data_IF_588038880665
#
_entry.id   IF_588038880665
#
_cell.length_a   1.000
_cell.length_b   1.000
_cell.length_c   1.000
_cell.angle_alpha   90.00
_cell.angle_beta   90.00
_cell.angle_gamma   90.00
#
_symmetry.space_group_name_H-M   'P 1'
#
loop_
_entity.id
_entity.type
_entity.pdbx_description
1 polymer ?
#
# COMPACT_ATOMS: atom_id res chain seq x y z
N UNK A 1 4.59 -2.06 -20.07
CA UNK A 1 4.95 -1.93 -19.34
C UNK A 1 6.04 -0.39 -19.41
N UNK A 2 6.18 -0.04 -20.63
CA UNK A 2 6.70 1.58 -20.77
C UNK A 2 6.10 2.39 -20.22
N UNK A 3 4.67 2.10 -19.98
CA UNK A 3 4.05 3.75 -19.30
C UNK A 3 4.12 3.13 -18.29
N UNK A 4 4.39 2.18 -17.48
CA UNK A 4 4.95 2.38 -15.71
C UNK A 4 6.10 3.56 -15.97
N UNK A 5 6.77 3.53 -16.82
CA UNK A 5 8.70 4.12 -16.78
C UNK A 5 8.17 5.81 -16.91
N UNK A 6 6.76 6.52 -17.48
CA UNK A 6 6.16 8.00 -17.66
C UNK A 6 5.98 8.33 -16.28
N UNK A 7 6.52 9.10 -15.81
CA UNK A 7 6.43 10.38 -14.47
C UNK A 7 5.24 10.94 -14.20
N UNK A 8 4.93 10.91 -13.27
CA UNK A 8 3.30 11.39 -13.26
C UNK A 8 3.17 13.17 -13.50
N UNK A 9 3.90 13.58 -13.59
CA UNK A 9 4.27 15.17 -13.83
C UNK A 9 3.58 15.31 -14.99
N UNK A 10 4.16 14.36 -16.41
CA UNK A 10 3.88 14.30 -17.64
C UNK A 10 2.78 12.99 -18.39
N UNK A 11 2.00 12.90 -17.00
CA UNK A 11 0.41 12.16 -17.65
C UNK A 11 0.70 10.50 -17.53
N UNK A 12 1.89 10.30 -16.82
CA UNK A 12 2.18 8.67 -16.24
C UNK A 12 1.72 8.72 -14.90
N UNK A 13 2.38 7.34 -14.22
CA UNK A 13 2.17 7.00 -12.82
C UNK A 13 3.20 6.97 -11.78
N UNK A 14 4.61 6.89 -12.30
CA UNK A 14 5.72 6.94 -11.52
C UNK A 14 6.00 8.08 -11.00
N UNK A 15 5.58 7.96 -9.63
CA UNK A 15 6.49 8.77 -8.96
C UNK A 15 7.71 8.30 -8.13
N UNK A 16 8.65 9.19 -7.79
CA UNK A 16 9.36 8.87 -5.98
C UNK A 16 9.33 9.74 -4.95
N UNK A 17 9.54 9.29 -3.94
CA UNK A 17 9.04 10.15 -2.36
C UNK A 17 10.46 10.46 -2.14
N UNK A 18 9.95 11.64 -1.17
CA UNK A 18 11.33 12.17 -0.63
C UNK A 18 12.83 11.73 -0.79
N UNK A 19 12.21 10.17 -0.25
CA UNK A 19 12.94 9.52 0.19
C UNK A 19 13.52 8.53 -0.90
N UNK A 20 13.49 9.21 -1.99
CA UNK A 20 13.92 8.08 -3.40
C UNK A 20 13.21 7.15 -3.29
N UNK A 21 12.21 6.46 -3.07
CA UNK A 21 11.44 5.53 -2.90
C UNK A 21 10.30 5.33 -4.53
N UNK A 22 10.38 4.07 -5.17
CA UNK A 22 9.81 4.33 -6.57
C UNK A 22 8.37 4.24 -6.18
N UNK A 23 7.26 4.77 -6.43
CA UNK A 23 5.87 4.60 -6.49
C UNK A 23 5.08 4.45 -7.99
N UNK A 24 3.91 3.52 -7.81
CA UNK A 24 2.90 3.95 -8.98
C UNK A 24 1.73 4.54 -8.79
N UNK A 25 1.57 5.85 -8.59
CA UNK A 25 -0.11 6.26 -8.34
C UNK A 25 -0.93 4.97 -9.34
N UNK A 26 -1.78 5.16 -7.63
CA UNK A 26 -3.57 4.67 -8.77
C UNK A 26 -3.89 6.41 -9.16
N UNK A 27 -3.76 7.26 -8.32
CA UNK A 27 -4.35 8.26 -8.72
C UNK A 27 -3.17 9.43 -8.99
N UNK A 28 -2.64 9.61 -10.24
CA UNK A 28 -2.25 10.50 -9.92
C UNK A 28 -2.26 11.74 -9.96
N UNK A 29 -1.47 12.86 -9.02
CA UNK A 29 -2.12 14.01 -9.01
C UNK A 29 -1.13 14.47 -8.30
N UNK A 30 -1.19 16.13 -8.70
CA UNK A 30 0.07 16.97 -7.71
C UNK A 30 0.45 16.60 -6.49
N UNK A 31 -0.29 16.32 -5.60
CA UNK A 31 0.16 15.49 -4.69
C UNK A 31 -0.44 14.48 -4.43
N UNK A 32 0.65 13.57 -3.25
CA UNK A 32 1.13 12.21 -3.88
C UNK A 32 -0.37 12.03 -2.66
N UNK A 33 -0.55 10.38 -3.41
CA UNK A 33 -2.20 9.88 -2.43
C UNK A 33 -1.39 8.16 -1.65
N UNK A 34 -0.22 7.64 -2.71
CA UNK A 34 0.52 6.37 -2.29
C UNK A 34 -0.78 5.50 -1.80
N UNK A 35 -1.57 5.43 -2.61
CA UNK A 35 -2.38 4.21 -2.15
C UNK A 35 -1.66 3.13 -2.23
N UNK A 36 -2.15 2.10 -1.21
CA UNK A 36 -1.05 0.69 -0.88
C UNK A 36 -1.48 -0.28 -1.43
N UNK A 37 -2.58 -0.35 -1.79
CA UNK A 37 -3.49 -1.72 -2.49
C UNK A 37 -2.87 -1.67 -4.57
N UNK A 38 -3.47 -0.49 -4.68
CA UNK A 38 -3.10 0.42 -6.23
C UNK A 38 -1.67 -0.04 -6.45
N UNK A 39 -0.44 0.54 -5.58
CA UNK A 39 1.06 -0.03 -5.85
C UNK A 39 0.99 -1.60 -5.59
N UNK A 40 0.56 -2.37 -4.97
CA UNK A 40 1.20 -3.48 -4.70
C UNK A 40 0.09 -4.32 -5.54
N UNK A 41 -0.63 -4.85 -6.21
CA UNK A 41 -1.11 -4.91 -7.43
C UNK A 41 -0.26 -4.64 -8.88
N UNK A 42 -0.11 -3.30 -9.04
CA UNK A 42 1.08 -2.91 -10.25
C UNK A 42 2.13 -3.77 -9.80
N UNK A 43 2.87 -3.91 -8.39
CA UNK A 43 3.77 -4.68 -8.53
C UNK A 43 4.06 -6.37 -8.78
N UNK A 44 2.57 -7.02 -8.83
CA UNK A 44 1.95 -7.68 -9.09
C UNK A 44 1.96 -8.03 -10.61
N UNK A 45 1.22 -6.84 -11.22
CA UNK A 45 1.59 -7.13 -12.68
C UNK A 45 2.74 -7.47 -13.37
N UNK A 46 3.85 -6.69 -12.65
CA UNK A 46 5.17 -5.97 -13.31
C UNK A 46 5.71 -7.74 -12.96
N UNK A 47 5.66 -7.81 -12.11
CA UNK A 47 5.91 -9.68 -10.71
C UNK A 47 5.77 -10.91 -12.16
N UNK A 48 3.99 -10.92 -12.13
CA UNK A 48 4.00 -11.79 -14.07
C UNK A 48 4.52 -11.40 -15.08
N UNK A 49 4.38 -10.19 -15.66
CA UNK A 49 5.43 -10.24 -16.67
C UNK A 49 6.80 -10.68 -16.65
N UNK A 50 7.76 -10.62 -15.63
CA UNK A 50 9.29 -10.78 -15.07
C UNK A 50 9.07 -12.45 -15.53
N UNK A 51 7.96 -13.42 -14.60
CA UNK A 51 7.84 -14.96 -14.87
C UNK A 51 7.61 -15.01 -15.71
N UNK A 52 7.25 -13.85 -16.85
CA UNK A 52 7.25 -14.89 -18.81
C UNK A 52 8.29 -14.29 -19.50
N UNK A 53 8.87 -13.52 -19.24
CA UNK A 53 10.02 -12.30 -19.80
C UNK A 53 11.31 -12.77 -19.28
N UNK A 54 11.77 -13.52 -18.18
CA UNK A 54 13.42 -13.50 -18.03
C UNK A 54 13.59 -12.61 -17.56
N UNK A 55 13.46 -10.65 -18.12
CA UNK A 55 13.74 -10.21 -18.17
C UNK A 55 14.29 -9.14 -17.12
N UNK A 56 15.59 -8.55 -16.36
CA UNK A 56 16.44 -8.54 -15.88
C UNK A 56 16.00 -6.83 -15.47
N UNK A 57 15.96 -6.34 -15.99
CA UNK A 57 15.51 -4.83 -16.16
C UNK A 57 14.20 -5.05 -15.25
N UNK A 58 13.12 -5.81 -15.89
CA UNK A 58 11.79 -5.85 -14.44
C UNK A 58 12.06 -6.49 -13.45
N UNK A 59 12.75 -7.29 -13.37
CA UNK A 59 13.35 -7.87 -11.91
C UNK A 59 13.93 -6.64 -10.78
N UNK A 60 14.66 -5.64 -11.89
CA UNK A 60 15.31 -4.76 -10.65
C UNK A 60 14.04 -3.48 -10.25
N UNK A 61 12.97 -3.74 -10.85
CA UNK A 61 11.76 -2.97 -10.91
C UNK A 61 10.96 -3.62 -9.25
N UNK A 62 11.02 -4.59 -9.83
CA UNK A 62 10.39 -5.35 -8.38
C UNK A 62 11.33 -5.35 -7.26
N UNK A 63 12.82 -5.26 -7.15
CA UNK A 63 13.02 -5.41 -5.99
C UNK A 63 13.29 -3.41 -5.69
N UNK A 64 12.96 -2.96 -6.57
CA UNK A 64 12.77 -1.45 -5.96
C UNK A 64 11.28 -1.14 -5.54
N UNK A 65 10.31 -2.02 -5.95
CA UNK A 65 9.36 -2.08 -4.98
C UNK A 65 8.73 -2.39 -4.23
N UNK A 66 9.84 -3.99 -4.06
CA UNK A 66 9.60 -4.53 -2.89
C UNK A 66 10.22 -3.70 -1.70
N UNK A 67 11.13 -3.09 -1.88
CA UNK A 67 11.95 -2.28 -0.73
C UNK A 67 11.24 -1.20 -0.51
N UNK A 68 10.27 -0.34 -1.65
CA UNK A 68 9.29 0.93 -1.17
C UNK A 68 8.64 -0.02 -0.03
N UNK A 69 7.83 -1.36 -0.37
CA UNK A 69 6.67 -1.64 0.68
C UNK A 69 7.80 -1.89 1.63
N UNK A 70 8.56 -2.16 2.31
CA UNK A 70 9.17 -2.47 3.31
C UNK A 70 9.59 -1.61 4.08
N UNK A 71 10.13 -0.68 3.32
CA UNK A 71 10.50 0.57 3.99
C UNK A 71 9.24 1.71 4.52
N UNK A 72 8.07 1.45 3.95
CA UNK A 72 6.90 2.49 4.33
C UNK A 72 5.45 1.59 4.67
N UNK A 73 5.66 -0.03 4.55
CA UNK A 73 4.58 -0.46 4.94
C UNK A 73 3.95 -0.33 6.72
N UNK A 74 5.17 0.25 7.79
CA UNK A 74 4.46 0.79 8.96
C UNK A 74 3.28 2.30 9.02
N UNK A 75 3.68 2.96 7.84
CA UNK A 75 2.57 4.19 7.39
C UNK A 75 1.33 3.73 7.48
N UNK A 76 1.26 2.74 7.07
CA UNK A 76 -0.19 2.02 6.81
C UNK A 76 -0.60 1.11 7.82
N UNK A 77 -0.17 1.52 9.09
CA UNK A 77 -0.55 0.74 10.50
C UNK A 77 -0.85 1.98 11.39
N UNK A 78 -2.24 2.01 11.48
CA UNK A 78 -2.68 2.85 13.24
C UNK A 78 -2.39 2.36 14.08
N UNK A 79 -1.76 1.37 14.62
CA UNK A 79 -1.76 0.59 15.66
C UNK A 79 -3.33 -0.24 15.62
N UNK A 80 -4.58 -0.02 15.34
CA UNK A 80 -5.06 -0.95 15.63
C UNK A 80 -5.92 -1.26 14.62
N UNK A 81 -5.97 -0.71 12.85
CA UNK A 81 -6.36 -0.94 11.74
C UNK A 81 -5.20 -0.33 10.92
N UNK A 82 -5.77 -1.17 9.43
CA UNK A 82 -4.44 -0.46 8.49
C UNK A 82 -5.25 0.81 7.92
N UNK A 83 -4.18 1.82 7.18
CA UNK A 83 -4.89 2.85 6.60
C UNK A 83 -4.72 3.04 5.17
N UNK A 84 -5.91 3.28 4.56
CA UNK A 84 -5.63 2.86 3.34
C UNK A 84 -5.12 3.76 1.97
N UNK A 85 -4.45 5.18 2.53
CA UNK A 85 -3.85 5.79 1.64
C UNK A 85 -2.65 6.70 2.44
N UNK A 86 -1.63 7.79 2.06
CA UNK A 86 -0.54 8.35 2.72
C UNK A 86 -0.91 9.95 2.53
N UNK A 87 -2.33 10.45 2.06
CA UNK A 87 -2.71 12.04 1.47
C UNK A 87 -3.66 11.62 3.10
N UNK A 88 -4.68 11.41 2.83
CA UNK A 88 -5.83 11.94 3.60
C UNK A 88 -5.20 10.77 5.02
N UNK A 89 -4.38 9.60 5.08
CA UNK A 89 -4.56 8.94 6.30
C UNK A 89 -5.91 8.29 6.17
N UNK A 90 -7.20 7.67 5.59
CA UNK A 90 -8.23 7.37 5.65
C UNK A 90 -8.09 6.12 6.14
N UNK A 91 -8.93 5.41 7.72
CA UNK A 91 -8.51 3.95 7.66
C UNK A 91 -9.46 3.21 6.59
N UNK A 92 -8.95 1.80 6.39
CA UNK A 92 -9.37 1.12 5.37
C UNK A 92 -10.64 0.58 5.86
N UNK A 93 -11.63 0.41 5.26
CA UNK A 93 -12.79 0.08 5.44
C UNK A 93 -12.87 -1.33 5.86
N UNK A 94 -13.76 -2.15 6.36
CA UNK A 94 -13.57 -3.35 6.95
C UNK A 94 -13.25 -4.88 5.78
N UNK A 95 -14.04 -4.33 4.92
CA UNK A 95 -13.76 -4.98 3.46
C UNK A 95 -12.59 -4.57 3.03
N UNK A 96 -11.46 -3.31 3.00
CA UNK A 96 -10.22 -3.41 2.34
C UNK A 96 -9.59 -4.06 3.35
N UNK A 97 -9.53 -3.99 4.76
CA UNK A 97 -8.91 -4.24 5.71
C UNK A 97 -8.50 -5.65 5.83
N UNK A 98 -9.84 -6.48 5.82
CA UNK A 98 -10.17 -7.86 5.34
C UNK A 98 -9.87 -8.52 4.28
N UNK A 99 -10.10 -7.84 3.06
CA UNK A 99 -10.10 -9.01 1.87
C UNK A 99 -8.90 -8.46 0.62
N UNK A 100 -8.27 -7.59 1.19
CA UNK A 100 -7.35 -7.01 0.36
C UNK A 100 -5.99 -6.57 0.92
N UNK A 101 -6.01 -5.74 2.16
CA UNK A 101 -4.39 -5.43 2.78
C UNK A 101 -4.49 -6.80 3.53
N UNK A 102 -5.08 -7.38 3.94
CA UNK A 102 -4.49 -8.90 4.75
C UNK A 102 -3.76 -9.88 3.87
N UNK A 103 -4.61 -10.05 3.07
CA UNK A 103 -4.37 -11.16 1.92
C UNK A 103 -3.24 -10.22 0.96
N UNK A 104 -2.88 -9.39 0.65
CA UNK A 104 -1.69 -8.48 -0.40
C UNK A 104 -0.24 -8.74 0.75
N UNK A 105 -0.78 -8.84 2.17
CA UNK A 105 0.56 -8.75 3.12
C UNK A 105 0.77 -10.50 3.09
N UNK A 106 0.31 -11.15 2.68
CA UNK A 106 0.49 -13.03 2.53
C UNK A 106 1.25 -13.17 1.24
N UNK A 107 0.51 -12.91 0.05
CA UNK A 107 0.98 -12.69 -0.84
C UNK A 107 2.32 -12.43 -1.31
N UNK A 108 2.54 -11.51 -0.99
CA UNK A 108 3.75 -10.43 -0.42
C UNK A 108 4.91 -10.88 -0.31
N UNK A 109 4.67 -12.05 1.26
CA UNK A 109 5.58 -12.53 2.28
C UNK A 109 5.97 -13.92 1.03
N UNK A 110 5.02 -14.87 0.51
CA UNK A 110 4.85 -15.72 -0.51
C UNK A 110 5.97 -15.72 -1.50
N UNK A 111 6.03 -14.06 -2.51
CA UNK A 111 6.73 -13.88 -3.50
C UNK A 111 7.83 -13.82 -2.59
N UNK A 112 8.17 -12.97 -2.00
CA UNK A 112 9.49 -12.36 -1.35
C UNK A 112 10.65 -12.91 -0.25
N UNK A 113 9.72 -13.63 0.45
CA UNK A 113 10.16 -14.34 1.52
C UNK A 113 10.72 -13.37 2.29
N UNK A 114 9.91 -11.89 2.76
CA UNK A 114 10.30 -10.83 3.36
C UNK A 114 9.48 -11.37 4.87
N UNK A 115 10.09 -11.59 5.98
CA UNK A 115 9.32 -11.45 7.20
C UNK A 115 8.36 -10.13 7.87
N UNK A 116 8.84 -9.09 7.64
CA UNK A 116 7.73 -8.12 7.19
C UNK A 116 6.52 -7.88 6.99
N UNK A 117 6.25 -7.87 5.67
CA UNK A 117 5.15 -8.99 5.70
C UNK A 117 4.15 -9.73 6.21
N UNK A 118 4.61 -11.04 6.53
CA UNK A 118 4.16 -11.66 7.61
C UNK A 118 3.82 -11.09 8.99
N UNK A 119 4.64 -10.53 9.50
CA UNK A 119 4.71 -10.12 10.54
C UNK A 119 3.46 -8.74 10.40
N UNK A 120 2.98 -8.05 9.50
CA UNK A 120 2.00 -7.17 9.17
C UNK A 120 0.33 -8.01 8.98
N UNK A 121 0.67 -9.31 8.63
CA UNK A 121 -0.45 -9.82 8.03
C UNK A 121 -1.39 -10.54 9.17
N UNK A 122 0.13 -11.05 10.41
CA UNK A 122 -0.07 -11.64 11.50
C UNK A 122 -0.74 -10.42 12.29
N UNK A 123 -0.39 -9.32 12.60
CA UNK A 123 -0.91 -8.30 13.23
C UNK A 123 -1.97 -7.71 12.83
N UNK A 124 -2.43 -7.63 11.23
CA UNK A 124 -3.37 -7.41 10.90
C UNK A 124 -4.44 -8.13 10.95
N UNK A 125 -4.82 -9.76 11.10
CA UNK A 125 -5.32 -10.79 11.41
C UNK A 125 -5.25 -10.53 12.95
N UNK A 126 -5.09 -10.11 14.07
CA UNK A 126 -5.26 -9.79 15.21
C UNK A 126 -6.28 -8.54 15.28
N UNK A 127 -5.72 -7.47 14.67
CA UNK A 127 -6.64 -6.42 14.65
C UNK A 127 -7.97 -6.91 14.26
N UNK A 128 -8.11 -7.16 13.64
CA UNK A 128 -9.28 -7.85 12.48
C UNK A 128 -10.27 -8.80 12.97
N UNK A 129 -9.81 -9.17 14.50
CA UNK A 129 -10.65 -10.31 15.12
C UNK A 129 -10.89 -9.71 16.45
N UNK A 130 -10.28 -8.30 16.57
CA UNK A 130 -10.59 -7.70 18.16
C UNK A 130 -11.90 -6.79 18.17
N UNK A 131 -12.82 -7.48 19.24
CA UNK A 131 -14.00 -6.54 19.20
C UNK A 131 -13.64 -5.22 19.36
N UNK A 132 -12.42 -4.95 20.14
CA UNK A 132 -12.62 -3.57 20.82
C UNK A 132 -12.03 -2.58 19.56
N UNK A 133 -11.00 -3.31 18.95
CA UNK A 133 -10.55 -2.15 17.79
C UNK A 133 -12.25 -2.38 16.49
N UNK A 134 -13.01 -3.41 16.25
CA UNK A 134 -14.32 -3.01 15.61
C UNK A 134 -15.07 -1.61 15.91
N UNK A 135 -15.58 -2.15 17.46
CA UNK A 135 -15.95 -0.96 18.02
C UNK A 135 -15.36 0.31 18.02
N UNK A 136 -13.89 0.52 18.17
CA UNK A 136 -13.15 1.97 17.55
C UNK A 136 -13.23 2.15 16.70
N UNK A 137 -12.99 1.39 15.14
CA UNK A 137 -13.36 1.91 14.42
C UNK A 137 -14.79 2.45 13.68
N UNK A 138 -15.76 2.28 14.54
CA UNK A 138 -17.26 2.54 13.92
C UNK A 138 -17.33 4.09 14.52
N UNK A 139 -16.48 4.33 15.81
CA UNK A 139 -16.18 5.74 16.46
C UNK A 139 -15.42 6.50 15.21
N UNK A 140 -14.25 6.36 15.08
CA UNK A 140 -13.15 6.40 14.15
C UNK A 140 -13.90 7.04 12.87
N UNK A 141 -14.75 5.99 12.29
CA UNK A 141 -15.57 6.54 11.04
C UNK A 141 -16.33 7.78 10.66
N UNK A 142 -16.89 7.91 12.31
CA UNK A 142 -17.61 8.97 12.77
C UNK A 142 -16.91 10.41 12.87
N UNK A 143 -15.83 10.65 13.56
CA UNK A 143 -14.79 11.00 14.10
C UNK A 143 -13.74 11.69 12.95
N UNK A 144 -13.53 10.92 12.02
CA UNK A 144 -11.97 11.34 11.15
C UNK A 144 -12.41 12.66 10.38
N UNK A 145 -13.93 12.45 10.04
CA UNK A 145 -14.11 13.34 8.30
C UNK A 145 -14.25 14.53 9.09
N UNK A 146 -14.53 14.82 10.36
CA UNK A 146 -14.80 16.20 11.17
C UNK A 146 -13.87 16.62 11.74
N UNK A 147 -12.70 15.88 12.10
CA UNK A 147 -11.35 16.17 12.63
C UNK A 147 -10.31 17.31 11.06
N UNK A 148 -11.03 16.70 10.03
CA UNK A 148 -9.93 16.90 8.88
C UNK A 148 -10.31 18.51 8.06
N UNK A 149 -11.28 18.55 8.69
CA UNK A 149 -12.03 19.98 8.72
C UNK A 149 -12.02 20.81 9.55
N UNK A 150 -10.81 20.85 10.46
CA UNK A 150 -10.70 21.61 11.40
C UNK A 150 -8.81 21.57 11.31
N UNK A 151 -8.50 20.58 10.43
CA UNK A 151 -7.07 20.22 9.85
C UNK A 151 -6.22 21.14 8.76
N UNK A 152 -7.22 21.90 7.99
CA UNK A 152 -7.08 22.78 6.78
C UNK A 152 -6.94 24.45 7.17
#
# INVERSE_FOLDING_TARGET
YDFLHIDYKVGGVRRFDKNGLLWYEEYPSKEPSFVMNGFVYTLLGIYDLWRITGDEKIKKTIDKCVRTMKESIHLYDSGYWSIYDQDKKELATEYYHKNIHIPLMEVLHKLTGEEIFDSYNKRWKKQLNSKFNKAWLQIMYRIQPRLRRYSK
#
